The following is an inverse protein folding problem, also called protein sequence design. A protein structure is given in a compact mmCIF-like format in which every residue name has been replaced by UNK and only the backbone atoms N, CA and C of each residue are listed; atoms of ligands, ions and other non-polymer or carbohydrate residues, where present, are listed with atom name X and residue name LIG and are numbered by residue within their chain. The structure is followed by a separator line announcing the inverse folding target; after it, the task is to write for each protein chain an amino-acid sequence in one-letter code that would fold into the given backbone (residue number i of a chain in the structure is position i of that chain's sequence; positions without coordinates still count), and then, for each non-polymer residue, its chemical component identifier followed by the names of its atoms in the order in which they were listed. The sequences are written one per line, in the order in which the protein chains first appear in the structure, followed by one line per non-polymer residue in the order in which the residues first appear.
data_IF_595510806091
#
_entry.id   IF_595510806091
#
_cell.length_a   1.000
_cell.length_b   1.000
_cell.length_c   1.000
_cell.angle_alpha   90.00
_cell.angle_beta   90.00
_cell.angle_gamma   90.00
#
_symmetry.space_group_name_H-M   'P 1'
#
loop_
_entity.id
_entity.type
_entity.pdbx_description
1 polymer ?
#
# COMPACT_ATOMS: atom_id res chain seq x y z
N UNK A 1 -38.17 -49.28 -17.14
CA UNK A 1 -37.97 -50.04 -18.18
C UNK A 1 -36.66 -49.31 -18.48
N UNK A 2 -36.11 -49.67 -18.83
CA UNK A 2 -34.32 -49.61 -19.77
C UNK A 2 -33.63 -48.55 -18.36
N UNK A 3 -32.48 -49.48 -17.55
CA UNK A 3 -31.39 -48.86 -17.07
C UNK A 3 -30.53 -48.77 -17.76
N UNK A 4 -29.53 -47.75 -17.96
CA UNK A 4 -28.57 -47.30 -18.61
C UNK A 4 -26.89 -47.26 -17.18
N UNK A 5 -26.39 -48.41 -17.39
CA UNK A 5 -25.14 -48.51 -16.43
C UNK A 5 -24.44 -47.64 -16.34
N UNK A 6 -23.32 -46.92 -15.76
CA UNK A 6 -22.07 -46.80 -15.91
C UNK A 6 -21.07 -47.46 -15.69
N UNK A 7 -19.86 -47.51 -16.49
CA UNK A 7 -18.65 -48.00 -16.45
C UNK A 7 -17.77 -47.25 -15.44
N UNK A 8 -17.49 -47.80 -14.85
CA UNK A 8 -16.46 -47.17 -13.46
C UNK A 8 -14.79 -48.12 -14.50
N UNK A 9 -14.22 -47.41 -14.56
CA UNK A 9 -12.78 -47.37 -15.19
C UNK A 9 -11.45 -47.06 -14.34
N UNK A 10 -11.47 -48.32 -13.91
CA UNK A 10 -10.09 -48.37 -12.61
C UNK A 10 -9.04 -48.51 -13.39
N UNK A 11 -8.04 -47.04 -13.13
CA UNK A 11 -6.47 -47.16 -13.66
C UNK A 11 -5.36 -47.81 -12.77
N UNK A 12 -5.09 -48.29 -12.38
CA UNK A 12 -3.73 -48.77 -11.50
C UNK A 12 -3.01 -48.00 -12.01
N UNK A 13 -2.72 -47.29 -11.11
CA UNK A 13 -0.46 -46.80 -11.65
C UNK A 13 0.25 -47.60 -10.58
N UNK A 14 1.22 -48.58 -10.50
CA UNK A 14 2.32 -48.79 -9.87
C UNK A 14 3.36 -47.40 -9.10
N UNK A 15 3.66 -47.70 -8.09
CA UNK A 15 4.46 -47.15 -6.95
C UNK A 15 5.88 -47.21 -7.37
N UNK A 16 6.61 -46.70 -8.20
CA UNK A 16 7.89 -46.20 -8.13
C UNK A 16 8.46 -45.18 -7.24
N UNK A 17 9.23 -45.36 -6.16
CA UNK A 17 9.92 -45.04 -5.20
C UNK A 17 10.95 -44.31 -5.50
N UNK A 18 10.66 -42.85 -5.35
CA UNK A 18 12.15 -41.83 -5.33
C UNK A 18 12.07 -41.02 -4.43
N UNK A 19 12.97 -40.93 -3.27
CA UNK A 19 13.24 -40.18 -2.37
C UNK A 19 13.61 -38.71 -3.04
N UNK A 20 12.90 -37.61 -2.89
CA UNK A 20 13.00 -36.01 -3.69
C UNK A 20 13.58 -35.58 -2.18
N UNK A 21 14.58 -35.46 -1.75
CA UNK A 21 14.52 -34.11 -0.97
C UNK A 21 14.06 -32.90 -1.36
N UNK A 22 13.49 -32.19 -0.44
CA UNK A 22 12.59 -30.88 -0.36
C UNK A 22 13.71 -29.59 -0.31
N UNK A 23 13.66 -29.02 -1.53
CA UNK A 23 13.86 -27.88 -1.61
C UNK A 23 12.79 -27.03 -1.49
N UNK A 24 12.92 -26.45 -0.13
CA UNK A 24 11.92 -24.70 0.21
C UNK A 24 12.70 -23.85 -0.52
N UNK A 25 12.15 -23.35 -1.49
CA UNK A 25 12.34 -22.04 -1.89
C UNK A 25 12.59 -21.04 -0.97
N UNK A 26 13.11 -20.67 -0.70
CA UNK A 26 12.71 -18.88 0.61
C UNK A 26 13.29 -17.83 -0.68
N UNK A 27 12.28 -17.50 -0.78
CA UNK A 27 12.36 -16.08 -1.82
C UNK A 27 12.16 -14.75 -1.30
N UNK A 28 13.55 -14.76 -0.30
CA UNK A 28 14.10 -13.85 0.36
C UNK A 28 14.99 -12.99 -0.77
N UNK A 29 14.00 -11.50 -1.00
CA UNK A 29 15.02 -10.40 -2.08
C UNK A 29 16.41 -10.26 -1.50
N UNK A 30 17.72 -10.35 -2.12
CA UNK A 30 18.94 -10.14 -1.63
C UNK A 30 18.88 -8.53 -1.34
N UNK A 31 19.50 -8.02 -0.58
CA UNK A 31 19.81 -7.09 0.03
C UNK A 31 21.38 -6.32 -0.92
N UNK A 32 21.20 -5.18 -0.92
CA UNK A 32 22.40 -4.73 -1.78
C UNK A 32 23.52 -4.52 -0.76
N UNK A 33 24.64 -5.21 -0.96
CA UNK A 33 25.88 -5.68 -0.49
C UNK A 33 26.81 -4.35 -1.18
N UNK A 34 27.05 -3.69 -0.90
CA UNK A 34 27.88 -2.65 -1.16
C UNK A 34 29.58 -2.59 -1.24
N UNK A 35 29.98 -3.07 -2.20
CA UNK A 35 31.25 -3.32 -2.36
C UNK A 35 31.86 -1.95 -3.68
N UNK A 36 33.30 -1.34 -3.57
CA UNK A 36 33.22 -0.33 -4.00
C UNK A 36 34.13 -0.46 -5.40
N UNK A 37 33.64 0.06 -6.25
CA UNK A 37 34.24 0.76 -7.27
C UNK A 37 34.30 -0.52 -8.66
N UNK A 38 33.47 -0.97 -9.71
CA UNK A 38 33.72 -1.13 -10.83
C UNK A 38 32.56 -0.76 -11.60
N UNK A 39 33.12 0.28 -12.69
CA UNK A 39 32.63 1.07 -14.03
C UNK A 39 32.14 -0.37 -15.09
N UNK A 40 30.67 -0.65 -15.07
CA UNK A 40 30.29 -1.57 -15.71
C UNK A 40 29.62 -0.38 -17.12
N UNK A 41 30.16 -1.15 -18.13
CA UNK A 41 29.83 -0.45 -19.15
C UNK A 41 28.02 -0.20 -19.56
N UNK A 42 27.20 0.74 -20.44
CA UNK A 42 26.08 0.44 -19.91
C UNK A 42 25.65 -0.42 -21.32
N UNK A 43 24.95 -1.65 -20.90
CA UNK A 43 24.68 -2.56 -22.07
C UNK A 43 23.21 -2.61 -22.43
N UNK A 44 22.74 -1.62 -23.46
CA UNK A 44 21.96 -1.79 -24.00
C UNK A 44 21.18 -2.96 -24.54
N UNK A 45 20.26 -3.37 -23.37
CA UNK A 45 19.53 -4.31 -23.59
C UNK A 45 18.51 -3.96 -24.18
N UNK A 46 18.32 -5.22 -25.59
CA UNK A 46 17.26 -4.86 -26.42
C UNK A 46 16.08 -5.20 -25.63
N UNK A 47 15.04 -4.45 -25.32
CA UNK A 47 13.91 -4.91 -24.96
C UNK A 47 13.35 -3.97 -26.58
N UNK A 48 12.63 -4.94 -27.71
CA UNK A 48 11.39 -4.93 -28.54
C UNK A 48 10.03 -4.90 -28.09
N UNK A 49 9.76 -4.62 -27.72
CA UNK A 49 8.58 -4.30 -27.41
C UNK A 49 8.00 -2.79 -27.59
N UNK A 50 8.06 -1.85 -28.43
CA UNK A 50 6.80 -1.35 -29.05
C UNK A 50 5.23 -1.07 -28.52
N UNK A 51 5.37 -1.14 -27.59
CA UNK A 51 4.09 -0.91 -26.90
C UNK A 51 4.01 0.79 -27.45
N UNK A 52 3.21 1.59 -27.82
CA UNK A 52 3.37 2.88 -28.56
C UNK A 52 2.70 3.68 -27.29
N UNK A 53 3.64 4.45 -26.36
CA UNK A 53 3.86 4.83 -25.33
C UNK A 53 2.67 6.86 -25.67
N UNK A 54 1.98 6.59 -27.00
CA UNK A 54 1.17 7.72 -27.20
C UNK A 54 0.18 7.07 -26.06
N UNK A 55 -0.44 5.77 -25.84
CA UNK A 55 -1.17 5.00 -25.51
C UNK A 55 -1.50 5.24 -24.60
N UNK A 56 -0.25 5.18 -23.38
CA UNK A 56 -0.44 5.54 -22.06
C UNK A 56 -1.26 7.01 -21.66
N UNK A 57 -0.28 8.05 -22.26
CA UNK A 57 -0.23 8.99 -21.80
C UNK A 57 -2.33 9.57 -22.23
N UNK A 58 -2.68 9.27 -23.45
CA UNK A 58 -4.04 9.52 -23.86
C UNK A 58 -5.07 8.95 -22.73
N UNK A 59 -4.40 7.74 -21.72
CA UNK A 59 -5.75 7.56 -21.13
C UNK A 59 -6.05 8.38 -20.33
N UNK A 60 -5.31 9.51 -19.91
CA UNK A 60 -5.21 10.73 -18.94
C UNK A 60 -6.84 11.52 -19.12
N UNK A 61 -7.07 11.69 -20.75
CA UNK A 61 -8.28 12.28 -20.93
C UNK A 61 -9.47 11.25 -20.53
N UNK A 62 -9.07 10.12 -19.69
CA UNK A 62 -10.74 9.16 -20.23
C UNK A 62 -11.25 9.28 -18.78
N UNK A 63 -10.39 9.77 -17.40
CA UNK A 63 -10.90 10.13 -16.02
C UNK A 63 -12.22 11.14 -16.29
N UNK A 64 -12.52 10.52 -15.29
CA UNK A 64 -13.62 11.65 -14.63
C UNK A 64 -13.58 12.85 -13.99
N UNK A 65 -12.27 12.88 -13.42
CA UNK A 65 -12.23 14.37 -12.19
C UNK A 65 -10.68 14.17 -12.36
N UNK A 66 -10.59 15.55 -12.14
CA UNK A 66 -9.13 15.94 -11.56
C UNK A 66 -9.34 17.06 -10.66
N UNK A 67 -8.03 16.80 -9.38
CA UNK A 67 -8.04 17.82 -8.87
C UNK A 67 -6.67 18.87 -8.76
N UNK A 68 -6.58 20.23 -8.31
CA UNK A 68 -5.55 20.65 -8.42
C UNK A 68 -5.20 21.69 -9.99
N UNK A 69 -5.82 20.88 -10.34
CA UNK A 69 -5.72 21.52 -11.92
C UNK A 69 -6.68 20.89 -12.81
N UNK A 70 -6.93 21.81 -14.12
CA UNK A 70 -8.12 21.25 -15.16
C UNK A 70 -7.48 19.66 -15.95
N UNK A 71 -8.24 19.06 -16.61
CA UNK A 71 -8.08 17.75 -17.12
C UNK A 71 -6.64 18.16 -18.12
N UNK A 72 -5.62 17.17 -17.85
CA UNK A 72 -4.27 17.14 -18.41
C UNK A 72 -4.71 16.41 -19.87
N UNK A 73 -3.69 16.82 -21.32
CA UNK A 73 -4.15 15.91 -21.77
C UNK A 73 -2.54 15.92 -22.74
N UNK A 74 -2.29 14.28 -23.51
CA UNK A 74 -1.37 13.93 -24.03
C UNK A 74 -0.16 15.07 -24.45
N UNK A 75 -0.99 16.04 -25.35
CA UNK A 75 -0.93 17.20 -26.49
C UNK A 75 -0.61 18.12 -25.24
N UNK A 76 -0.64 18.59 -24.30
CA UNK A 76 -0.80 19.83 -23.61
C UNK A 76 1.05 19.06 -22.53
N UNK A 77 1.16 17.81 -22.67
CA UNK A 77 2.14 17.64 -21.55
C UNK A 77 3.22 16.89 -22.98
N UNK A 78 3.16 17.82 -24.35
CA UNK A 78 4.46 17.13 -25.30
C UNK A 78 5.55 18.55 -25.02
N UNK A 79 6.79 17.87 -25.10
CA UNK A 79 7.91 18.62 -24.63
C UNK A 79 8.34 18.98 -23.09
N UNK A 80 7.42 17.96 -22.16
CA UNK A 80 8.17 18.00 -20.87
C UNK A 80 8.11 17.04 -20.38
N UNK A 81 8.84 16.88 -19.47
CA UNK A 81 9.11 15.41 -18.86
C UNK A 81 7.98 15.45 -17.89
N UNK A 82 7.52 14.22 -17.86
CA UNK A 82 5.97 13.60 -17.01
C UNK A 82 6.60 12.68 -15.94
N UNK A 83 6.37 13.28 -14.45
CA UNK A 83 6.52 11.50 -13.42
C UNK A 83 4.93 11.42 -13.07
N UNK A 84 4.42 10.25 -13.58
CA UNK A 84 2.78 9.75 -12.91
C UNK A 84 3.54 8.82 -11.80
N UNK A 85 2.27 9.11 -10.48
CA UNK A 85 2.75 8.44 -9.45
C UNK A 85 1.58 7.83 -9.09
N UNK A 86 1.27 6.59 -9.05
CA UNK A 86 0.00 5.98 -9.03
C UNK A 86 0.07 5.63 -7.43
N UNK A 87 -0.82 5.95 -6.32
CA UNK A 87 -1.50 5.79 -5.32
C UNK A 87 -2.63 5.69 -4.98
N UNK A 88 -2.73 5.24 -3.78
CA UNK A 88 -4.04 5.62 -3.02
C UNK A 88 -3.60 5.88 -1.42
N UNK A 89 -4.70 6.50 -0.77
CA UNK A 89 -4.03 7.59 0.68
C UNK A 89 -4.15 6.45 2.01
N UNK A 90 -4.33 5.34 1.69
CA UNK A 90 -4.29 4.38 2.66
C UNK A 90 -2.90 3.41 2.81
N UNK A 91 -2.36 3.32 1.64
CA UNK A 91 -1.06 3.32 1.21
C UNK A 91 -0.29 3.72 1.88
N UNK A 92 0.73 2.67 3.34
CA UNK A 92 2.01 3.56 3.82
C UNK A 92 3.10 3.44 3.71
N UNK A 93 3.06 2.80 2.41
CA UNK A 93 4.39 2.49 1.11
C UNK A 93 4.14 3.89 0.53
N UNK A 94 3.27 4.29 0.06
CA UNK A 94 3.07 5.35 -1.00
C UNK A 94 3.42 6.54 0.14
N UNK A 95 2.68 6.75 1.64
CA UNK A 95 2.59 7.54 2.43
C UNK A 95 4.34 8.12 2.63
N UNK A 96 5.25 7.08 2.75
CA UNK A 96 6.04 7.48 2.67
C UNK A 96 7.40 8.04 1.43
N UNK A 97 6.49 7.60 0.17
CA UNK A 97 7.19 7.96 -0.61
C UNK A 97 6.76 9.51 -1.22
N UNK A 98 5.71 9.59 -0.78
CA UNK A 98 5.20 11.30 -0.89
C UNK A 98 6.04 12.46 -0.90
N UNK A 99 6.70 12.13 0.56
CA UNK A 99 7.73 13.57 0.63
C UNK A 99 8.49 13.99 -0.30
N UNK A 100 9.15 12.84 -1.15
CA UNK A 100 9.97 12.84 -2.12
C UNK A 100 9.53 13.71 -3.14
N UNK A 101 8.24 13.03 -3.73
CA UNK A 101 7.31 13.33 -4.74
C UNK A 101 7.34 14.81 -4.70
N UNK A 102 6.42 15.37 -3.39
CA UNK A 102 6.07 16.64 -3.24
C UNK A 102 7.77 17.15 -3.50
N UNK A 103 8.48 17.00 -2.88
CA UNK A 103 10.15 17.67 -3.17
C UNK A 103 10.57 17.90 -4.31
N UNK A 104 10.35 16.77 -5.84
CA UNK A 104 10.90 16.95 -6.50
C UNK A 104 9.67 17.03 -7.40
N UNK A 105 8.23 17.94 -7.62
CA UNK A 105 7.40 18.31 -8.07
C UNK A 105 7.44 20.03 -7.79
N UNK A 106 7.84 20.53 -6.58
CA UNK A 106 8.10 21.89 -6.07
C UNK A 106 10.06 21.89 -7.03
N UNK A 107 10.85 21.44 -6.56
CA UNK A 107 12.05 21.60 -6.91
C UNK A 107 12.33 21.97 -8.60
N UNK A 108 11.69 20.97 -9.46
CA UNK A 108 11.93 21.02 -10.91
C UNK A 108 10.71 21.26 -11.70
N UNK A 109 9.76 22.32 -11.05
CA UNK A 109 8.57 22.61 -11.65
C UNK A 109 9.15 23.79 -12.86
N UNK A 110 9.33 24.85 -12.42
CA UNK A 110 10.20 25.62 -13.15
C UNK A 110 10.88 24.91 -14.49
N UNK A 111 11.32 23.75 -14.38
CA UNK A 111 12.75 23.16 -15.10
C UNK A 111 12.02 22.25 -16.38
N UNK A 112 10.55 22.66 -16.28
CA UNK A 112 9.89 21.53 -16.96
C UNK A 112 8.92 20.02 -16.58
N UNK A 113 9.37 19.56 -15.35
CA UNK A 113 8.59 18.78 -14.83
C UNK A 113 7.38 18.89 -14.95
N UNK A 114 6.36 17.94 -15.00
CA UNK A 114 4.91 17.40 -14.54
C UNK A 114 4.70 16.41 -14.12
N UNK A 115 4.52 16.69 -12.01
CA UNK A 115 4.16 15.62 -11.64
C UNK A 115 2.44 15.10 -11.61
N UNK A 116 2.19 13.93 -12.03
CA UNK A 116 0.44 13.74 -12.30
C UNK A 116 0.24 12.56 -11.27
N UNK A 117 -0.38 12.58 -9.88
CA UNK A 117 -0.75 11.73 -9.08
C UNK A 117 -1.87 11.23 -9.88
N UNK A 118 -1.95 9.70 -9.88
CA UNK A 118 -2.98 8.91 -10.17
C UNK A 118 -3.88 8.17 -9.76
N UNK A 119 -4.55 8.87 -8.29
CA UNK A 119 -5.32 7.90 -7.19
C UNK A 119 -6.38 6.64 -7.74
N UNK A 120 -5.44 6.00 -7.76
CA UNK A 120 -6.22 4.48 -7.82
C UNK A 120 -6.54 3.58 -7.04
N UNK A 121 -7.94 3.51 -6.54
CA UNK A 121 -8.42 2.99 -5.49
C UNK A 121 -8.03 1.42 -5.39
N UNK A 122 -7.62 0.91 -4.09
CA UNK A 122 -7.28 -0.09 -3.48
C UNK A 122 -8.86 -1.09 -2.66
N UNK A 123 -9.78 -0.01 -2.23
CA UNK A 123 -10.75 0.01 -0.85
C UNK A 123 -11.81 0.63 -1.76
N UNK A 124 -13.19 0.23 -1.59
CA UNK A 124 -14.08 0.80 -2.08
C UNK A 124 -14.38 2.07 -1.80
N UNK A 125 -14.29 2.44 -0.02
CA UNK A 125 -14.55 4.13 0.16
C UNK A 125 -13.36 4.93 -0.59
N UNK A 126 -12.02 4.19 -1.15
CA UNK A 126 -11.35 5.40 -2.05
C UNK A 126 -11.70 5.84 -3.12
N UNK A 127 -13.14 5.26 -3.63
CA UNK A 127 -13.46 5.45 -5.14
C UNK A 127 -14.53 7.01 -4.24
N UNK A 128 -14.81 7.19 -3.47
CA UNK A 128 -15.37 8.45 -2.70
C UNK A 128 -14.66 9.57 -3.18
N UNK A 129 -14.92 10.28 -3.89
CA UNK A 129 -14.38 12.17 -4.20
C UNK A 129 -14.06 12.75 -3.29
N UNK A 130 -15.37 12.78 -2.49
CA UNK A 130 -15.26 13.37 -1.25
C UNK A 130 -13.98 13.22 -0.47
N UNK A 131 -14.00 11.83 -0.35
CA UNK A 131 -13.00 10.90 0.39
C UNK A 131 -10.99 11.60 -0.33
N UNK A 132 -11.12 11.36 -1.25
CA UNK A 132 -10.28 11.60 -2.50
C UNK A 132 -9.66 12.92 -2.12
N UNK A 133 -10.57 14.19 -2.09
CA UNK A 133 -10.68 15.68 -2.30
C UNK A 133 -9.91 15.79 0.03
N UNK A 134 -10.51 14.93 0.39
CA UNK A 134 -10.08 15.33 1.80
C UNK A 134 -8.50 14.74 1.93
N UNK A 135 -8.41 13.61 1.32
CA UNK A 135 -6.99 13.16 1.68
C UNK A 135 -5.92 14.00 0.79
N UNK A 136 -5.94 14.85 -0.37
CA UNK A 136 -5.46 15.48 -1.07
C UNK A 136 -4.82 16.62 -0.56
N UNK A 137 -6.15 17.40 0.18
CA UNK A 137 -5.92 18.69 1.37
C UNK A 137 -5.23 18.17 2.81
N UNK A 138 -5.20 17.46 3.33
CA UNK A 138 -4.87 16.71 4.32
C UNK A 138 -2.81 16.08 4.15
N UNK A 139 -2.84 16.06 3.09
CA UNK A 139 -1.25 15.32 2.73
C UNK A 139 -1.03 16.89 1.82
N UNK A 140 -1.25 17.74 1.82
CA UNK A 140 -0.83 18.99 0.81
C UNK A 140 -0.42 18.48 -0.53
N UNK A 141 -1.12 17.97 -0.75
CA UNK A 141 -0.21 17.48 -2.43
C UNK A 141 -0.90 18.84 -3.24
N UNK A 142 -0.27 19.47 -4.33
CA UNK A 142 -0.59 20.77 -4.61
C UNK A 142 -0.44 20.14 -5.98
N UNK A 143 0.58 19.23 -6.66
CA UNK A 143 0.64 18.66 -8.17
C UNK A 143 -0.82 17.95 -8.56
N UNK A 144 -1.35 18.24 -10.15
CA UNK A 144 -2.40 17.62 -10.58
C UNK A 144 -2.47 16.09 -10.33
N UNK A 145 -3.34 15.89 -9.89
CA UNK A 145 -4.42 14.62 -9.48
C UNK A 145 -5.24 14.14 -10.23
N UNK A 146 -5.28 12.95 -11.38
CA UNK A 146 -6.09 11.97 -11.56
C UNK A 146 -7.21 11.00 -11.36
N UNK A 147 -8.33 11.54 -11.16
CA UNK A 147 -8.75 10.16 -9.79
C UNK A 147 -9.37 9.23 -10.47
N UNK A 148 -8.49 8.40 -10.77
CA UNK A 148 -8.47 6.90 -11.91
C UNK A 148 -9.56 5.95 -10.72
N UNK A 149 -10.97 5.82 -10.96
CA UNK A 149 -11.78 5.40 -9.69
C UNK A 149 -11.99 3.75 -10.27
N UNK A 150 -11.86 4.00 -11.71
CA UNK A 150 -12.16 2.91 -12.38
C UNK A 150 -11.01 1.76 -13.14
N UNK A 151 -9.65 2.48 -13.18
CA UNK A 151 -8.69 1.72 -13.26
C UNK A 151 -8.07 1.80 -14.74
N UNK A 152 -8.38 3.02 -15.57
CA UNK A 152 -8.63 3.49 -16.60
C UNK A 152 -6.89 3.11 -17.06
N UNK A 153 -6.22 4.37 -16.31
CA UNK A 153 -5.18 4.78 -16.11
C UNK A 153 -4.00 3.71 -15.92
N UNK A 154 -4.34 3.28 -14.46
CA UNK A 154 -3.97 2.04 -13.95
C UNK A 154 -3.76 0.65 -15.01
N UNK A 155 -4.64 0.52 -15.96
CA UNK A 155 -4.83 -0.90 -16.85
C UNK A 155 -3.64 -0.58 -18.38
N UNK A 156 -3.95 1.13 -18.55
CA UNK A 156 -3.06 1.68 -19.72
C UNK A 156 -1.92 1.67 -19.50
N UNK A 157 -1.37 1.87 -18.16
CA UNK A 157 0.08 1.31 -18.23
C UNK A 157 0.68 0.17 -17.62
N UNK A 158 -0.48 -1.19 -17.62
CA UNK A 158 -0.40 -2.37 -17.34
C UNK A 158 -0.01 -2.30 -15.64
N UNK A 159 -0.23 -1.56 -14.88
CA UNK A 159 0.11 -0.98 -13.32
C UNK A 159 -0.69 -1.86 -12.57
N UNK A 160 0.32 -2.40 -11.72
CA UNK A 160 0.38 -3.64 -10.77
C UNK A 160 0.00 -3.51 -9.40
N UNK A 161 0.86 -2.34 -8.73
CA UNK A 161 1.71 -1.78 -7.82
C UNK A 161 1.42 -0.19 -7.18
N UNK A 162 1.40 -0.70 -5.36
CA UNK A 162 1.15 0.53 -5.05
C UNK A 162 2.14 1.03 -4.39
N UNK A 163 3.20 1.99 -4.18
CA UNK A 163 3.32 3.05 -5.02
C UNK A 163 3.94 2.42 -6.29
N UNK A 164 4.12 3.10 -7.33
CA UNK A 164 4.49 2.72 -8.76
C UNK A 164 4.91 4.81 -9.47
N UNK A 165 6.13 4.40 -9.96
CA UNK A 165 6.39 5.84 -10.21
C UNK A 165 6.67 5.33 -11.84
N UNK A 166 6.37 6.10 -12.80
CA UNK A 166 6.82 5.89 -14.24
C UNK A 166 7.19 7.12 -15.11
N UNK A 167 8.42 7.13 -15.29
CA UNK A 167 9.34 8.39 -15.53
C UNK A 167 9.14 8.68 -17.25
N UNK A 168 8.63 9.52 -17.70
CA UNK A 168 8.17 10.11 -18.57
C UNK A 168 9.26 10.74 -19.84
N UNK A 169 9.66 10.62 -20.98
CA UNK A 169 10.61 11.92 -21.48
C UNK A 169 9.75 12.77 -22.00
N UNK A 170 10.34 13.63 -22.66
CA UNK A 170 9.77 14.64 -23.52
C UNK A 170 8.83 14.79 -24.80
N UNK A 171 9.10 13.37 -25.41
CA UNK A 171 8.71 12.51 -26.41
C UNK A 171 7.49 12.08 -26.14
N UNK A 172 7.16 11.79 -24.91
CA UNK A 172 5.92 11.08 -24.17
C UNK A 172 6.22 9.51 -23.82
N UNK A 173 7.40 8.99 -24.29
CA UNK A 173 8.34 7.61 -24.25
C UNK A 173 8.34 7.17 -22.30
N UNK A 174 7.42 6.17 -21.80
CA UNK A 174 8.33 5.61 -20.48
C UNK A 174 9.61 4.93 -20.52
N UNK A 175 10.19 5.60 -20.35
CA UNK A 175 12.30 5.80 -20.14
C UNK A 175 12.19 4.34 -18.43
N UNK A 176 11.67 4.96 -17.87
CA UNK A 176 12.23 4.33 -16.47
C UNK A 176 10.28 3.80 -15.66
N UNK A 177 10.41 2.95 -14.60
CA UNK A 177 9.52 2.92 -13.79
C UNK A 177 10.13 2.34 -12.57
N UNK A 178 9.64 2.38 -11.08
CA UNK A 178 9.91 2.19 -9.76
C UNK A 178 8.82 1.54 -8.98
N UNK A 179 8.76 0.20 -8.74
CA UNK A 179 7.37 -0.45 -8.19
C UNK A 179 7.94 -0.39 -6.30
N UNK A 180 6.94 0.29 -5.33
CA UNK A 180 7.09 0.30 -4.23
C UNK A 180 7.89 1.09 -3.85
N UNK A 181 8.22 1.27 -2.67
CA UNK A 181 8.88 2.57 -2.05
C UNK A 181 10.51 2.02 -2.04
N UNK A 182 10.97 3.42 -1.98
CA UNK A 182 12.68 3.71 -1.85
C UNK A 182 13.23 3.75 -3.22
N UNK A 183 14.68 3.51 -3.62
CA UNK A 183 15.68 4.19 -4.18
C UNK A 183 14.84 5.57 -4.92
N UNK A 184 14.93 6.58 -3.96
CA UNK A 184 14.23 8.27 -4.51
C UNK A 184 15.90 8.68 -5.06
N UNK A 185 16.85 8.46 -4.27
CA UNK A 185 18.29 9.48 -5.18
C UNK A 185 18.33 9.04 -6.14
N UNK A 186 18.26 7.89 -6.51
CA UNK A 186 18.40 6.42 -8.19
C UNK A 186 17.25 7.62 -9.07
N UNK A 187 15.74 7.65 -8.36
CA UNK A 187 14.92 8.31 -8.66
C UNK A 187 14.81 9.20 -9.46
N UNK A 188 15.60 10.56 -8.55
CA UNK A 188 15.88 11.82 -8.96
C UNK A 188 16.79 11.80 -9.62
N UNK A 189 17.69 11.42 -9.68
CA UNK A 189 18.70 11.44 -10.86
C UNK A 189 18.35 10.88 -12.56
N UNK A 190 17.54 10.28 -12.26
CA UNK A 190 16.76 9.51 -13.48
C UNK A 190 15.56 11.23 -14.37
N UNK A 191 15.03 11.56 -13.18
CA UNK A 191 14.94 12.83 -13.52
C UNK A 191 15.63 14.11 -14.13
N UNK A 192 16.28 14.23 -13.17
CA UNK A 192 17.29 15.12 -13.55
C UNK A 192 17.64 14.86 -14.94
N UNK A 193 17.79 13.43 -15.28
CA UNK A 193 18.42 13.14 -16.61
C UNK A 193 17.78 13.48 -17.97
N UNK A 194 16.52 12.81 -17.93
CA UNK A 194 15.47 13.34 -18.70
C UNK A 194 14.91 14.62 -18.78
N UNK A 195 15.40 15.80 -17.58
CA UNK A 195 15.17 17.02 -17.76
C UNK A 195 16.19 17.94 -18.56
N UNK A 196 17.48 17.47 -18.33
CA UNK A 196 18.52 17.41 -19.15
C UNK A 196 18.73 17.10 -20.69
N UNK A 197 18.28 15.64 -21.12
CA UNK A 197 17.98 15.57 -22.56
C UNK A 197 16.56 16.61 -23.30
N UNK A 198 15.62 17.06 -22.26
CA UNK A 198 14.51 18.12 -22.71
C UNK A 198 15.43 19.05 -22.95
N UNK A 199 16.62 19.77 -22.75
CA UNK A 199 17.21 21.00 -23.27
C UNK A 199 16.64 21.71 -22.27
N UNK A 200 16.42 21.61 -20.67
CA UNK A 200 15.50 22.35 -19.86
C UNK A 200 16.70 23.19 -19.24
N UNK A 201 17.96 23.90 -20.11
CA UNK A 201 19.03 24.46 -19.37
C UNK A 201 19.72 23.43 -18.37
N UNK A 202 20.49 24.60 -17.28
CA UNK A 202 21.14 23.99 -15.83
C UNK A 202 20.25 23.36 -15.09
N UNK A 203 20.68 22.04 -14.69
CA UNK A 203 19.35 21.45 -14.10
C UNK A 203 20.30 21.05 -12.45
N UNK A 204 19.56 21.61 -11.57
CA UNK A 204 20.17 21.51 -10.56
C UNK A 204 20.44 20.07 -9.90
N UNK A 205 21.40 19.36 -9.75
CA UNK A 205 22.04 18.20 -9.87
C UNK A 205 22.08 17.54 -8.20
N UNK A 206 21.87 18.91 -7.15
CA UNK A 206 21.82 18.19 -5.87
C UNK A 206 21.01 17.70 -5.58
N UNK A 207 20.53 16.33 -4.57
CA UNK A 207 19.46 15.25 -4.31
C UNK A 207 18.56 16.01 -3.25
N UNK A 208 17.29 15.82 -3.97
CA UNK A 208 16.30 16.60 -2.28
C UNK A 208 16.94 16.12 -0.66
N UNK A 209 16.67 16.54 0.19
CA UNK A 209 16.74 16.52 1.23
C UNK A 209 14.98 16.37 1.96
N UNK A 210 15.05 15.33 2.54
CA UNK A 210 13.81 15.21 2.78
C UNK A 210 13.99 14.56 3.98
N UNK A 211 13.36 15.24 5.23
CA UNK A 211 12.78 14.85 6.65
C UNK A 211 11.46 14.83 7.31
N UNK A 212 11.23 13.51 6.96
CA UNK A 212 9.33 13.18 7.37
C UNK A 212 9.01 12.52 8.82
N UNK A 213 8.68 13.08 8.81
CA UNK A 213 8.22 12.84 10.44
C UNK A 213 6.69 11.75 10.57
N UNK A 214 6.43 11.22 11.22
CA UNK A 214 4.86 11.11 12.02
C UNK A 214 4.91 9.27 10.95
N UNK A 215 3.34 9.73 10.41
CA UNK A 215 3.22 8.42 9.32
C UNK A 215 3.91 8.43 7.89
N UNK A 216 4.76 9.45 7.79
CA UNK A 216 5.79 9.77 6.42
C UNK A 216 6.94 9.58 6.89
N UNK A 217 7.58 8.96 7.51
CA UNK A 217 8.85 8.67 8.39
C UNK A 217 9.07 7.27 7.58
N UNK A 218 10.55 7.09 6.82
CA UNK A 218 10.65 6.19 6.34
C UNK A 218 10.50 4.63 7.65
N UNK A 219 10.32 3.74 6.83
CA UNK A 219 10.42 2.57 7.70
C UNK A 219 11.66 1.75 8.93
N UNK A 220 11.61 1.14 10.20
CA UNK A 220 12.87 0.39 10.12
C UNK A 220 12.59 -0.36 9.81
N UNK A 221 13.58 -0.49 8.43
CA UNK A 221 13.82 -2.00 7.54
C UNK A 221 14.90 -2.92 8.33
N UNK A 222 15.67 -2.05 9.38
CA UNK A 222 16.36 -3.46 9.98
C UNK A 222 15.25 -3.74 11.10
N UNK A 223 14.31 -3.70 11.19
CA UNK A 223 13.47 -4.40 12.35
C UNK A 223 11.89 -4.79 11.87
N UNK A 224 12.12 -4.49 10.92
CA UNK A 224 10.54 -4.82 10.19
C UNK A 224 10.57 -6.37 9.94
N UNK A 225 10.27 -7.24 10.53
CA UNK A 225 9.82 -8.46 10.06
C UNK A 225 8.34 -9.10 10.13
N UNK A 226 7.04 -8.10 10.63
CA UNK A 226 5.93 -7.98 10.34
C UNK A 226 5.36 -7.58 8.89
N UNK A 227 4.61 -8.76 7.55
CA UNK A 227 4.74 -8.27 6.61
C UNK A 227 3.11 -7.51 6.59
N UNK A 228 2.82 -6.58 5.84
CA UNK A 228 1.10 -5.97 5.63
C UNK A 228 0.28 -7.44 5.50
N UNK A 229 -0.80 -7.36 6.17
CA UNK A 229 -1.35 -7.85 5.82
C UNK A 229 -3.24 -7.56 6.14
N UNK A 230 -4.05 -8.37 5.20
CA UNK A 230 -5.58 -8.15 4.74
C UNK A 230 -6.43 -8.62 5.88
N UNK A 231 -7.71 -8.01 6.44
CA UNK A 231 -7.90 -8.20 7.35
C UNK A 231 -9.50 -8.72 6.94
N UNK A 232 -9.82 -9.15 5.12
CA UNK A 232 -10.75 -9.44 4.76
C UNK A 232 -10.14 -11.18 4.35
N UNK A 233 -11.61 -12.11 4.03
CA UNK A 233 -11.24 -13.06 3.73
C UNK A 233 -10.29 -13.38 2.08
N UNK A 234 -10.57 -12.73 1.23
CA UNK A 234 -9.60 -12.68 -0.20
C UNK A 234 -8.30 -13.07 0.16
N UNK A 235 -7.65 -11.85 1.22
CA UNK A 235 -6.15 -11.84 1.06
C UNK A 235 -5.63 -11.59 2.65
N UNK A 236 -6.32 -12.87 3.56
CA UNK A 236 -5.68 -12.94 4.78
C UNK A 236 -5.00 -13.78 5.15
N UNK A 237 -3.82 -13.55 5.99
CA UNK A 237 -3.23 -14.71 6.61
C UNK A 237 -2.79 -14.77 7.62
N UNK A 238 -2.77 -15.78 8.33
CA UNK A 238 -2.30 -15.70 9.97
C UNK A 238 -3.64 -15.67 10.47
N UNK A 239 -4.94 -15.69 10.35
CA UNK A 239 -5.89 -15.73 11.20
C UNK A 239 -5.88 -16.74 12.12
N UNK A 240 -5.65 -17.04 13.32
CA UNK A 240 -6.07 -17.58 14.49
C UNK A 240 -6.86 -17.74 15.27
N UNK A 241 -8.15 -16.96 15.61
CA UNK A 241 -9.66 -17.47 16.08
C UNK A 241 -9.48 -18.83 15.94
N UNK A 242 -10.06 -19.62 17.39
CA UNK A 242 -10.51 -20.86 16.83
C UNK A 242 -11.82 -21.30 16.41
N UNK A 243 -11.98 -21.96 15.31
CA UNK A 243 -12.73 -22.50 14.66
C UNK A 243 -12.62 -21.70 13.35
N UNK A 244 -11.86 -20.78 12.73
CA UNK A 244 -11.39 -19.83 11.25
C UNK A 244 -12.67 -19.01 11.37
N UNK A 245 -12.19 -18.43 10.19
CA UNK A 245 -13.29 -17.43 9.94
C UNK A 245 -14.51 -18.28 9.22
N UNK A 246 -16.18 -17.77 9.36
CA UNK A 246 -17.06 -18.21 8.65
C UNK A 246 -17.10 -16.91 7.59
N UNK A 247 -17.50 -17.23 6.29
CA UNK A 247 -17.47 -15.91 5.29
C UNK A 247 -18.67 -15.63 5.13
N UNK A 248 -19.30 -13.88 5.10
CA UNK A 248 -20.44 -13.06 5.14
C UNK A 248 -21.54 -13.41 5.48
N UNK A 249 -20.89 -14.02 6.90
CA UNK A 249 -22.05 -14.64 8.15
C UNK A 249 -21.35 -13.45 9.83
N UNK A 250 -22.59 -13.33 9.95
CA UNK A 250 -22.56 -13.03 11.72
C UNK A 250 -21.79 -14.21 12.26
N UNK A 251 -20.97 -14.05 13.00
CA UNK A 251 -20.58 -14.87 14.50
C UNK A 251 -19.82 -14.53 15.59
N UNK A 252 -19.60 -14.85 16.82
CA UNK A 252 -19.08 -14.80 17.60
C UNK A 252 -17.39 -15.34 17.83
N UNK A 253 -16.76 -14.49 17.84
CA UNK A 253 -15.03 -15.00 18.10
C UNK A 253 -14.88 -15.11 19.33
N UNK A 254 -13.70 -15.49 19.32
CA UNK A 254 -13.02 -15.75 20.64
C UNK A 254 -11.63 -15.75 20.19
N UNK A 255 -10.41 -14.88 20.99
CA UNK A 255 -9.32 -14.99 20.66
C UNK A 255 -8.69 -16.10 21.42
N UNK A 256 -7.82 -17.09 20.44
CA UNK A 256 -6.78 -17.90 21.23
C UNK A 256 -5.87 -17.37 22.73
N UNK A 257 -5.70 -18.49 23.33
CA UNK A 257 -4.76 -18.27 24.69
C UNK A 257 -3.28 -17.33 24.12
N UNK A 258 -3.06 -16.97 23.37
CA UNK A 258 -1.47 -16.53 22.61
C UNK A 258 -1.77 -16.73 20.69
N UNK A 259 -0.77 -15.92 20.60
CA UNK A 259 -0.68 -15.75 18.86
C UNK A 259 1.46 -15.59 18.72
N UNK A 260 1.19 -15.96 17.70
CA UNK A 260 2.50 -16.78 17.06
C UNK A 260 2.80 -14.90 16.68
N UNK A 261 4.24 -15.26 16.34
CA UNK A 261 4.48 -13.73 15.34
C UNK A 261 3.45 -14.17 13.98
N UNK A 262 2.82 -12.90 13.39
CA UNK A 262 2.46 -12.68 12.61
C UNK A 262 0.92 -13.32 12.87
N UNK A 263 0.36 -14.18 13.62
CA UNK A 263 -0.90 -14.11 13.35
C UNK A 263 -1.50 -13.23 13.99
N UNK A 264 -3.20 -12.82 14.03
CA UNK A 264 -3.83 -12.42 14.54
C UNK A 264 -5.01 -12.72 14.96
N UNK A 265 -6.08 -12.42 15.27
CA UNK A 265 -7.29 -12.69 15.81
C UNK A 265 -8.69 -11.93 16.40
N UNK A 266 -9.99 -12.35 16.36
CA UNK A 266 -10.69 -11.14 16.51
C UNK A 266 -12.08 -12.10 18.24
N UNK A 267 -12.07 -11.13 19.00
CA UNK A 267 -13.23 -11.34 19.89
C UNK A 267 -14.57 -10.71 19.55
N UNK A 268 -15.64 -11.20 19.77
CA UNK A 268 -17.10 -10.54 19.51
C UNK A 268 -17.61 -10.73 18.11
N UNK A 269 -18.66 -10.18 18.62
CA UNK A 269 -19.69 -10.34 16.90
C UNK A 269 -19.54 -10.09 15.93
N UNK A 270 -18.72 -10.32 14.91
CA UNK A 270 -18.12 -9.83 13.81
C UNK A 270 -18.41 -10.28 12.50
N UNK A 271 -18.64 -9.59 11.18
CA UNK A 271 -18.90 -10.44 10.43
C UNK A 271 -17.70 -10.18 8.97
N UNK A 272 -16.79 -11.09 8.65
CA UNK A 272 -15.88 -11.45 7.76
C UNK A 272 -16.31 -11.50 6.48
N UNK A 273 -15.93 -10.55 5.85
CA UNK A 273 -16.31 -10.19 4.57
C UNK A 273 -15.01 -10.79 3.41
N UNK A 274 -15.39 -10.32 2.25
CA UNK A 274 -13.82 -10.54 1.27
C UNK A 274 -13.24 -9.73 1.55
N UNK A 275 -13.51 -7.96 1.98
CA UNK A 275 -12.52 -7.14 2.02
C UNK A 275 -12.57 -6.72 3.65
N UNK A 276 -13.02 -7.03 4.53
CA UNK A 276 -12.91 -6.23 5.57
C UNK A 276 -13.85 -7.18 6.86
N UNK A 277 -13.29 -7.07 7.67
CA UNK A 277 -14.16 -7.14 9.03
C UNK A 277 -15.12 -6.60 9.67
N UNK A 278 -16.50 -6.94 9.80
CA UNK A 278 -17.20 -5.55 10.04
C UNK A 278 -18.04 -5.72 11.74
N UNK A 279 -17.74 -5.58 12.54
CA UNK A 279 -18.13 -5.31 14.16
C UNK A 279 -19.54 -4.80 14.00
N UNK A 280 -20.20 -5.75 14.46
CA UNK A 280 -21.99 -5.85 14.38
C UNK A 280 -22.42 -5.51 15.95
N UNK A 281 -21.50 -5.86 16.89
CA UNK A 281 -21.70 -5.49 18.05
C UNK A 281 -20.42 -4.39 19.00
N UNK A 282 -21.36 -3.68 19.87
CA UNK A 282 -19.41 -3.03 20.56
C UNK A 282 -19.10 -4.09 21.30
N UNK A 283 -17.37 -3.41 22.17
CA UNK A 283 -17.03 -4.68 22.62
C UNK A 283 -15.86 -5.70 21.92
N UNK A 284 -15.98 -4.89 20.34
CA UNK A 284 -15.36 -6.21 19.64
C UNK A 284 -14.03 -5.95 20.01
N UNK A 285 -12.80 -7.02 19.77
CA UNK A 285 -11.71 -6.93 19.77
C UNK A 285 -10.81 -7.56 18.36
N UNK A 286 -9.50 -7.09 18.03
CA UNK A 286 -8.78 -7.62 17.24
C UNK A 286 -7.43 -7.71 18.40
N UNK A 287 -6.86 -8.84 17.97
CA UNK A 287 -5.65 -8.65 18.77
C UNK A 287 -4.62 -9.08 17.14
N UNK A 288 -3.78 -8.52 17.25
CA UNK A 288 -2.08 -8.93 16.18
C UNK A 288 -0.91 -9.26 17.03
N UNK A 289 -0.17 -10.46 16.61
CA UNK A 289 0.96 -10.40 17.03
C UNK A 289 2.56 -10.10 16.19
N UNK A 290 2.81 -8.56 16.61
CA UNK A 290 3.48 -7.95 15.31
C UNK A 290 5.43 -8.35 15.93
N UNK A 291 6.13 -8.02 14.83
CA UNK A 291 8.04 -7.20 15.25
C UNK A 291 7.88 -6.03 14.18
N UNK A 292 7.67 -4.85 14.20
CA UNK A 292 8.27 -3.18 13.90
C UNK A 292 7.85 -2.47 14.55
N UNK A 293 8.78 -1.16 14.29
CA UNK A 293 8.40 -0.02 15.26
C UNK A 293 7.18 0.42 14.94
N UNK A 294 6.71 1.02 13.59
CA UNK A 294 4.76 0.95 13.55
C UNK A 294 3.97 0.14 13.12
N UNK A 295 3.05 0.07 14.08
CA UNK A 295 1.81 -0.88 13.32
C UNK A 295 0.70 0.29 12.52
N UNK A 296 0.40 0.25 11.71
CA UNK A 296 -0.96 0.96 11.46
C UNK A 296 -2.23 0.10 11.10
N UNK A 297 -3.43 0.84 11.10
CA UNK A 297 -4.47 -0.22 10.75
C UNK A 297 -5.27 1.04 9.72
N UNK A 298 -5.75 0.41 8.49
CA UNK A 298 -6.93 0.77 8.00
C UNK A 298 -8.02 0.55 8.33
N UNK A 299 -9.04 1.32 9.00
CA UNK A 299 -10.17 1.38 9.28
C UNK A 299 -11.06 2.45 8.99
N UNK A 300 -12.57 2.19 9.50
CA UNK A 300 -13.63 3.41 9.27
C UNK A 300 -14.84 3.21 9.54
N UNK A 301 -15.75 3.65 10.17
CA UNK A 301 -17.19 3.48 10.01
C UNK A 301 -17.64 3.37 9.02
N UNK A 302 -18.56 2.11 8.79
CA UNK A 302 -19.54 1.40 7.56
C UNK A 302 -20.54 2.82 7.80
N UNK A 303 -20.61 3.61 8.56
CA UNK A 303 -21.77 3.99 8.06
C UNK A 303 -21.30 6.00 8.23
N UNK A 304 -21.08 6.89 7.17
CA UNK A 304 -20.27 8.17 7.09
C UNK A 304 -20.73 8.89 8.04
N UNK A 305 -20.33 9.15 8.41
CA UNK A 305 -20.68 10.41 9.76
C UNK A 305 -20.78 10.20 11.28
N UNK A 306 -20.59 8.59 11.55
CA UNK A 306 -20.10 7.82 12.83
C UNK A 306 -19.07 8.31 13.66
N UNK A 307 -18.85 8.60 14.54
CA UNK A 307 -17.85 8.47 15.11
C UNK A 307 -17.84 7.73 16.65
N UNK A 308 -16.77 6.80 16.24
CA UNK A 308 -16.81 4.97 17.22
C UNK A 308 -14.94 5.21 17.99
N UNK A 309 -15.55 5.16 19.29
CA UNK A 309 -14.11 5.08 20.25
C UNK A 309 -13.87 3.84 20.64
N UNK A 310 -12.16 3.69 20.30
CA UNK A 310 -11.67 2.71 20.54
C UNK A 310 -10.45 2.88 21.73
N UNK A 311 -10.04 1.29 22.16
CA UNK A 311 -8.70 1.31 23.10
C UNK A 311 -7.31 0.27 22.83
N UNK A 312 -6.74 0.70 22.77
CA UNK A 312 -5.63 0.28 22.23
C UNK A 312 -4.74 -0.24 23.81
N UNK A 313 -4.39 -1.38 23.63
CA UNK A 313 -3.16 -1.85 24.47
C UNK A 313 -2.33 -2.68 23.67
N UNK A 314 -0.61 -3.09 24.33
CA UNK A 314 0.51 -3.28 23.52
C UNK A 314 0.84 -4.20 25.41
N UNK A 315 0.98 -5.77 24.68
CA UNK A 315 1.21 -6.54 26.14
C UNK A 315 -0.02 -6.29 27.02
N UNK A 316 -1.51 -6.10 26.59
CA UNK A 316 -2.76 -5.91 28.11
C UNK A 316 -2.31 -4.83 28.44
N UNK A 317 -1.33 -4.02 28.57
CA UNK A 317 -1.23 -2.43 29.17
C UNK A 317 -1.39 -1.35 28.10
N UNK A 318 -1.54 -0.12 28.70
CA UNK A 318 -1.85 1.08 27.78
C UNK A 318 -0.42 1.41 26.68
N UNK A 319 -0.49 1.98 25.96
CA UNK A 319 0.28 2.02 24.92
C UNK A 319 1.95 2.62 25.41
N UNK A 320 1.13 4.13 26.39
CA UNK A 320 1.99 4.44 26.97
C UNK A 320 3.00 5.25 25.94
N UNK A 321 4.55 5.46 26.03
CA UNK A 321 5.20 6.11 24.97
C UNK A 321 5.57 5.42 23.63
N UNK A 322 4.60 4.00 23.79
CA UNK A 322 4.58 3.50 22.03
C UNK A 322 3.19 3.72 21.91
N UNK A 323 3.05 5.25 22.07
CA UNK A 323 1.38 5.35 20.85
C UNK A 323 1.69 5.55 19.67
N UNK A 324 0.89 5.78 18.90
CA UNK A 324 1.20 6.08 17.76
C UNK A 324 0.23 7.83 17.57
N UNK A 325 0.40 8.21 16.39
CA UNK A 325 -0.18 9.84 16.49
C UNK A 325 -1.55 9.92 16.48
N UNK A 326 -2.07 8.62 16.70
CA UNK A 326 -3.83 8.70 16.18
C UNK A 326 -4.15 7.96 17.64
N UNK A 327 -3.77 7.33 18.78
CA UNK A 327 -3.87 7.30 20.06
C UNK A 327 -3.11 8.17 21.31
N UNK A 328 -4.02 8.42 21.91
CA UNK A 328 -3.11 8.89 23.61
C UNK A 328 -2.27 7.79 24.32
N UNK A 329 -1.59 8.34 25.17
CA UNK A 329 -1.07 7.51 26.11
C UNK A 329 -1.27 6.78 27.05
N UNK A 330 -2.77 6.44 27.06
CA UNK A 330 -3.84 5.76 28.01
C UNK A 330 -4.29 4.94 26.57
N UNK A 331 -3.86 4.73 25.46
CA UNK A 331 -5.08 4.26 24.19
C UNK A 331 -6.19 4.40 23.87
N UNK A 332 -6.87 5.55 24.12
CA UNK A 332 -7.62 5.73 23.54
C UNK A 332 -7.42 6.51 22.11
N UNK A 333 -8.42 6.29 21.37
CA UNK A 333 -8.91 7.02 19.93
C UNK A 333 -9.97 6.77 19.52
N UNK A 334 -10.21 7.64 18.18
CA UNK A 334 -11.43 7.93 17.64
C UNK A 334 -11.29 7.35 16.60
N UNK A 335 -12.43 6.50 15.72
CA UNK A 335 -12.63 6.46 14.41
C UNK A 335 -13.64 7.40 13.92
N UNK A 336 -13.49 8.24 12.49
CA UNK A 336 -14.40 9.08 12.69
C UNK A 336 -14.17 9.17 10.42
N UNK A 337 -13.07 8.60 10.02
CA UNK A 337 -13.26 8.21 8.77
C UNK A 337 -12.34 6.68 8.13
N UNK A 338 -12.69 6.81 7.21
CA UNK A 338 -12.25 5.60 6.49
C UNK A 338 -10.62 5.81 6.01
N UNK A 339 -9.78 4.96 6.38
CA UNK A 339 -8.20 5.92 6.45
C UNK A 339 -7.09 5.30 7.37
N UNK A 340 -5.81 5.50 6.85
CA UNK A 340 -5.05 4.83 7.49
C UNK A 340 -4.73 5.09 8.66
N UNK A 341 -4.70 4.79 10.34
CA UNK A 341 -4.31 5.20 11.84
C UNK A 341 -3.49 4.73 12.20
N UNK A 342 -2.24 5.58 12.14
CA UNK A 342 -1.05 4.78 12.96
C UNK A 342 -1.30 4.62 14.77
N UNK A 343 -1.24 3.77 15.24
CA UNK A 343 -1.65 3.23 16.42
C UNK A 343 -0.59 3.19 17.21
N UNK A 344 0.78 2.44 16.73
CA UNK A 344 1.47 2.68 17.20
C UNK A 344 3.19 2.60 16.77
N UNK A 345 3.97 3.58 17.62
CA UNK A 345 5.35 3.39 17.08
C UNK A 345 6.48 3.18 18.62
N UNK A 346 6.95 2.21 18.28
CA UNK A 346 7.79 1.30 19.50
C UNK A 346 8.71 2.35 19.58
N UNK A 347 9.89 2.48 20.68
CA UNK A 347 10.92 3.35 21.24
C UNK A 347 11.75 2.15 20.62
N UNK A 348 13.06 2.40 20.77
CA UNK A 348 14.28 1.46 21.02
C UNK A 348 14.43 0.89 21.71
N UNK A 349 14.48 -0.52 22.29
CA UNK A 349 14.81 -1.64 21.19
C UNK A 349 13.32 -1.97 20.96
N UNK A 350 13.38 -2.43 19.21
CA UNK A 350 12.05 -2.78 19.21
C UNK A 350 12.01 -4.17 19.23
N UNK A 351 10.70 -4.70 19.36
CA UNK A 351 10.58 -6.33 20.30
C UNK A 351 9.64 -6.86 19.44
N UNK A 352 8.83 -8.50 19.64
CA UNK A 352 8.06 -8.69 19.88
C UNK A 352 7.03 -8.53 20.50
N UNK A 353 5.87 -7.83 20.13
CA UNK A 353 4.44 -7.15 21.11
C UNK A 353 3.51 -7.77 20.64
N UNK A 354 2.16 -8.13 21.31
CA UNK A 354 0.94 -8.34 20.94
C UNK A 354 0.18 -6.62 21.40
N UNK A 355 0.00 -6.31 19.85
CA UNK A 355 -1.39 -5.15 19.68
C UNK A 355 -2.60 -5.56 20.15
N UNK A 356 -3.88 -4.89 20.86
CA UNK A 356 -4.84 -5.55 21.12
C UNK A 356 -5.67 -3.59 20.65
N UNK A 357 -6.96 -3.92 19.70
CA UNK A 357 -7.84 -2.86 19.95
C UNK A 357 -9.09 -3.34 20.40
N UNK A 358 -9.46 -2.38 21.11
CA UNK A 358 -11.37 -2.40 21.59
C UNK A 358 -12.13 -1.75 21.12
N UNK A 359 -13.09 -1.68 19.83
CA UNK A 359 -14.20 -1.11 19.87
C UNK A 359 -15.22 -0.96 20.77
N UNK A 360 -15.43 0.30 21.46
CA UNK A 360 -16.30 0.39 22.33
C UNK A 360 -18.04 1.19 22.06
N UNK A 361 -18.15 0.78 20.40
CA UNK A 361 -19.43 0.83 19.52
C UNK A 361 -19.43 0.17 18.54
N UNK A 362 -20.31 -0.45 18.04
CA UNK A 362 -20.69 -1.33 16.30
C UNK A 362 -20.32 -0.75 15.44
N UNK A 363 -20.56 -0.94 14.14
CA UNK A 363 -20.32 -0.66 13.15
C UNK A 363 -18.82 -0.43 12.22
N UNK A 364 -17.63 -0.40 12.98
CA UNK A 364 -16.42 -0.61 12.54
C UNK A 364 -16.20 -1.86 11.54
N UNK A 365 -15.67 -1.26 10.24
CA UNK A 365 -15.00 -1.72 9.18
C UNK A 365 -13.71 -2.21 9.53
N UNK A 366 -12.79 -2.89 9.46
CA UNK A 366 -11.05 -2.93 9.52
C UNK A 366 -10.68 -3.89 8.37
N UNK A 367 -10.00 -2.75 7.51
CA UNK A 367 -9.13 -3.79 6.04
C UNK A 367 -8.44 -4.56 6.52
N UNK A 368 -7.08 -3.57 6.71
CA UNK A 368 -5.64 -3.96 6.73
C UNK A 368 -4.73 -3.31 7.41
N UNK A 369 -3.69 -4.49 8.22
CA UNK A 369 -2.97 -3.84 8.85
C UNK A 369 -1.34 -3.75 8.10
N UNK A 370 -0.92 -2.58 8.24
CA UNK A 370 0.45 -2.33 7.69
C UNK A 370 1.30 -1.67 8.42
N UNK A 371 2.76 -1.96 8.68
CA UNK A 371 4.04 -1.79 9.47
C UNK A 371 5.08 -1.03 8.76
N UNK A 372 5.46 -0.67 9.87
CA UNK A 372 7.01 0.19 9.10
C UNK A 372 8.44 -0.03 10.27
#
# INVERSE_FOLDING_TARGET
MITNKLLVATVLATALGGTVTGFGEDMTMPQPTTAPGLRVPFLHGLFTGQVSSQSELTSLERVDAWLNSPPLTASALRGKVVLIDFWTYTCIKWRRTLPYVRAWAEKYKDQGLVVIGVHAPEFAFEKDLSNVRRAVNDMRIEYPVAVDSEHVIWRAFENQYWPALYFIDAQGRVRHHQFGEGSYEQSEMILQELLAEAGRGEIDREPVSVDAGGVEAAADWGSLKSPENYVGYERTEGFASPGGAVLDQPRMYELPAGLRLNEWAMSGDWTVTNRAAVLNKANGRIAYRFHARDLHLVMGPAAPGTSLRFRVLIDGRPPSAAHGIDVDEQGNGTVTEQRLYQMIRQPKPITDRQFEIEFLGSGVEVFAFTFG
#
